data_IF_785102670343
#
_entry.id   IF_785102670343
#
_cell.length_a   1.000
_cell.length_b   1.000
_cell.length_c   1.000
_cell.angle_alpha   90.00
_cell.angle_beta   90.00
_cell.angle_gamma   90.00
#
_symmetry.space_group_name_H-M   'P 1'
#
loop_
_entity.id
_entity.type
_entity.pdbx_description
1 polymer ?
#
# COMPACT_ATOMS: atom_id res chain seq x y z
N UNK A 1 1.90 -29.59 -32.14
CA UNK A 1 2.37 -30.00 -31.38
C UNK A 1 0.96 -29.62 -30.15
N UNK A 2 0.56 -30.38 -29.19
CA UNK A 2 0.06 -30.54 -28.14
C UNK A 2 0.27 -29.88 -26.93
N UNK A 3 -1.06 -29.13 -26.41
CA UNK A 3 -1.08 -28.95 -24.95
C UNK A 3 -2.44 -29.11 -24.52
N UNK A 4 -2.91 -30.62 -24.65
CA UNK A 4 -3.94 -30.85 -23.59
C UNK A 4 -3.60 -30.90 -22.37
N UNK A 5 -4.11 -29.41 -21.73
CA UNK A 5 -4.28 -29.46 -20.34
C UNK A 5 -5.55 -29.84 -19.59
N UNK A 6 -5.82 -31.03 -19.67
CA UNK A 6 -7.02 -32.07 -19.38
C UNK A 6 -6.44 -31.15 -17.78
N UNK A 7 -7.28 -30.26 -17.20
CA UNK A 7 -7.51 -30.43 -16.15
C UNK A 7 -8.73 -31.08 -15.41
N UNK A 8 -8.26 -31.94 -15.06
CA UNK A 8 -9.27 -32.90 -13.87
C UNK A 8 -9.25 -31.66 -12.96
N UNK A 9 -11.02 -31.99 -12.73
CA UNK A 9 -11.25 -30.98 -11.68
C UNK A 9 -10.93 -31.68 -10.66
N UNK A 10 -9.85 -30.88 -9.97
CA UNK A 10 -9.02 -30.89 -8.26
C UNK A 10 -10.43 -30.59 -7.55
N UNK A 11 -10.62 -31.62 -6.91
CA UNK A 11 -11.04 -31.48 -5.95
C UNK A 11 -11.15 -29.84 -4.83
N UNK A 12 -11.30 -29.05 -4.96
CA UNK A 12 -10.74 -27.62 -4.92
C UNK A 12 -11.69 -27.52 -3.73
N UNK A 13 -10.58 -27.81 -2.25
CA UNK A 13 -10.99 -27.06 -0.82
C UNK A 13 -11.09 -25.76 -0.96
N UNK A 14 -12.08 -24.86 0.10
CA UNK A 14 -11.93 -24.30 0.62
C UNK A 14 -10.67 -23.76 0.66
N UNK A 15 -9.96 -24.26 1.44
CA UNK A 15 -8.61 -24.07 1.92
C UNK A 15 -7.62 -23.79 0.59
N UNK A 16 -7.60 -24.83 -0.20
CA UNK A 16 -6.71 -24.52 -1.60
C UNK A 16 -7.59 -23.56 -2.28
N UNK A 17 -8.53 -22.92 -2.52
CA UNK A 17 -9.38 -21.69 -3.03
C UNK A 17 -8.45 -20.17 -2.41
N UNK A 18 -8.59 -20.52 -1.26
CA UNK A 18 -8.29 -19.15 -0.39
C UNK A 18 -6.75 -18.75 -0.62
N UNK A 19 -5.69 -20.24 -0.58
CA UNK A 19 -4.73 -19.65 -0.40
C UNK A 19 -3.68 -19.77 -2.11
N UNK A 20 -4.64 -19.85 -3.14
CA UNK A 20 -4.52 -19.75 -4.58
C UNK A 20 -5.18 -18.62 -4.82
N UNK A 21 -6.03 -17.10 -4.13
CA UNK A 21 -6.27 -16.21 -4.20
C UNK A 21 -5.15 -15.53 -4.51
N UNK A 22 -5.19 -14.46 -5.83
CA UNK A 22 -4.21 -13.36 -5.57
C UNK A 22 -4.00 -12.67 -4.79
N UNK A 23 -2.70 -12.30 -4.47
CA UNK A 23 -2.61 -11.33 -3.46
C UNK A 23 -3.59 -10.05 -3.36
N UNK A 24 -3.92 -9.98 -3.11
CA UNK A 24 -4.96 -8.79 -2.78
C UNK A 24 -3.50 -7.03 -2.77
N UNK A 25 -4.10 -6.56 -3.95
CA UNK A 25 -3.63 -5.43 -3.97
C UNK A 25 -3.91 -4.47 -2.64
N UNK A 26 -3.24 -3.91 -1.59
CA UNK A 26 -4.16 -2.87 -0.66
C UNK A 26 -3.34 -1.97 -0.93
N UNK A 27 -3.77 -0.78 -1.95
CA UNK A 27 -2.70 0.24 -2.37
C UNK A 27 -3.11 1.49 -1.25
N UNK A 28 -4.30 1.27 -0.25
CA UNK A 28 -4.07 2.21 0.99
C UNK A 28 -3.41 1.94 1.59
N UNK A 29 -3.17 0.52 2.10
CA UNK A 29 -2.50 0.01 3.19
C UNK A 29 -0.95 0.43 2.80
N UNK A 30 -0.63 -0.47 2.24
CA UNK A 30 0.46 -0.48 1.55
C UNK A 30 1.29 1.25 1.75
N UNK A 31 0.37 2.26 0.88
CA UNK A 31 0.88 3.63 1.50
C UNK A 31 1.12 3.99 2.60
N UNK A 32 0.25 3.75 3.28
CA UNK A 32 0.53 3.64 4.76
C UNK A 32 1.42 2.87 5.70
N UNK A 33 1.50 2.11 5.60
CA UNK A 33 3.10 0.84 5.60
C UNK A 33 3.99 1.56 5.35
N UNK A 34 4.40 2.05 3.85
CA UNK A 34 5.62 2.68 3.29
C UNK A 34 5.93 3.44 4.28
N UNK A 35 4.58 4.88 4.54
CA UNK A 35 5.27 5.66 5.34
C UNK A 35 5.30 5.48 6.82
N UNK A 36 4.75 4.65 6.99
CA UNK A 36 5.40 4.08 8.53
C UNK A 36 7.01 3.76 8.80
N UNK A 37 7.00 2.93 7.93
CA UNK A 37 8.49 2.90 7.53
C UNK A 37 9.54 3.65 7.10
N UNK A 38 9.37 3.99 6.08
CA UNK A 38 10.70 5.10 5.77
C UNK A 38 10.67 6.99 6.40
N UNK A 39 9.42 6.69 7.18
CA UNK A 39 9.32 8.09 8.39
C UNK A 39 9.34 7.67 9.87
N UNK A 40 9.51 6.48 9.88
CA UNK A 40 9.63 5.99 11.57
C UNK A 40 8.52 6.63 12.01
N UNK A 41 7.36 6.32 11.85
CA UNK A 41 5.83 6.88 12.06
C UNK A 41 5.12 5.76 12.56
N UNK A 42 4.23 6.06 13.48
CA UNK A 42 2.34 5.04 14.09
C UNK A 42 1.83 5.19 12.93
N UNK A 43 0.95 4.10 12.38
CA UNK A 43 -0.13 4.03 11.91
C UNK A 43 -1.04 5.17 11.64
N UNK A 44 -1.27 5.17 12.89
CA UNK A 44 -2.28 6.90 13.27
C UNK A 44 -1.95 7.95 12.81
N UNK A 45 -0.27 8.13 12.42
CA UNK A 45 -0.02 9.44 12.61
C UNK A 45 0.49 9.18 10.98
N UNK A 46 0.77 8.54 10.27
CA UNK A 46 0.94 8.41 8.70
C UNK A 46 -0.67 8.35 8.38
N UNK A 47 -1.59 7.89 9.10
CA UNK A 47 -2.67 7.59 8.45
C UNK A 47 -3.81 9.07 8.57
N UNK A 48 -3.04 9.89 9.53
CA UNK A 48 -3.61 11.13 9.57
C UNK A 48 -2.90 12.15 9.00
N UNK A 49 -1.77 12.29 8.56
CA UNK A 49 -1.09 13.20 7.60
C UNK A 49 -1.74 12.81 5.90
N UNK A 50 -1.61 11.80 5.82
CA UNK A 50 -2.73 11.38 4.77
C UNK A 50 -4.13 12.00 4.27
N UNK A 51 -4.81 12.15 5.47
CA UNK A 51 -6.14 12.63 5.84
C UNK A 51 -6.02 13.77 5.87
N UNK A 52 -5.06 14.84 5.56
CA UNK A 52 -4.92 15.82 6.39
C UNK A 52 -5.34 16.53 7.46
N UNK A 53 -5.39 15.40 8.48
CA UNK A 53 -5.88 16.14 9.52
C UNK A 53 -4.67 16.52 10.72
N UNK A 54 -3.23 16.07 10.45
CA UNK A 54 -2.00 16.67 10.85
C UNK A 54 -0.44 16.75 9.77
N UNK A 55 -0.30 17.51 10.09
CA UNK A 55 1.24 17.35 9.07
C UNK A 55 2.37 17.29 9.94
N UNK A 56 3.63 16.73 9.32
CA UNK A 56 4.96 16.46 9.71
C UNK A 56 5.54 17.68 10.35
N UNK A 57 5.94 18.02 11.32
CA UNK A 57 6.70 19.00 11.94
C UNK A 57 8.31 19.15 11.18
N UNK A 58 9.15 17.49 11.03
CA UNK A 58 9.91 17.43 10.43
C UNK A 58 10.02 17.73 9.00
N UNK A 59 10.89 18.74 8.40
CA UNK A 59 10.96 18.82 7.25
C UNK A 59 11.37 17.32 6.40
N UNK A 60 12.26 16.62 6.72
CA UNK A 60 12.81 15.69 6.47
C UNK A 60 11.57 14.44 6.54
N UNK A 61 10.31 14.72 7.25
CA UNK A 61 9.39 13.50 6.60
C UNK A 61 8.67 14.29 5.54
N UNK A 62 8.23 15.55 5.14
CA UNK A 62 7.44 16.54 4.36
C UNK A 62 8.22 16.19 2.61
N UNK A 63 9.90 15.83 3.02
CA UNK A 63 10.86 15.59 1.26
C UNK A 63 10.54 14.24 1.27
N UNK A 64 10.31 13.36 2.20
CA UNK A 64 10.19 11.58 2.29
C UNK A 64 8.78 11.88 1.41
N UNK A 65 7.45 12.28 1.57
CA UNK A 65 6.16 12.30 1.36
C UNK A 65 6.63 12.60 -0.38
N UNK A 66 6.87 13.93 -0.24
CA UNK A 66 7.22 14.35 -1.41
C UNK A 66 8.30 13.69 -2.42
N UNK A 67 8.63 12.96 -2.09
CA UNK A 67 9.60 11.59 -3.26
C UNK A 67 9.00 10.41 -2.87
N UNK A 68 8.10 10.09 -1.96
CA UNK A 68 7.10 8.64 -1.95
C UNK A 68 5.96 9.05 -2.98
N UNK A 69 5.46 10.31 -3.07
CA UNK A 69 4.26 10.94 -4.09
C UNK A 69 4.35 11.42 -5.35
N UNK A 70 5.53 12.14 -5.99
CA UNK A 70 5.87 12.83 -6.86
C UNK A 70 5.31 14.05 -6.65
N UNK A 71 4.56 14.57 -5.37
CA UNK A 71 3.99 15.74 -5.25
C UNK A 71 4.98 16.77 -4.81
N UNK A 72 5.04 18.27 -5.14
CA UNK A 72 5.90 18.63 -4.66
C UNK A 72 5.21 19.16 -3.10
N UNK A 73 6.84 19.23 -1.72
CA UNK A 73 6.19 19.61 -0.56
C UNK A 73 5.45 20.74 -1.03
N UNK A 74 5.42 21.68 -1.39
CA UNK A 74 4.02 22.80 -1.01
C UNK A 74 3.06 22.64 -1.64
N UNK A 75 2.83 21.59 -2.38
CA UNK A 75 1.64 21.14 -2.58
C UNK A 75 0.87 20.00 -2.13
N UNK A 76 1.70 19.16 -1.58
CA UNK A 76 1.15 18.26 -0.29
C UNK A 76 -0.09 18.79 0.23
N UNK A 77 -0.49 20.16 0.88
CA UNK A 77 -1.39 20.74 1.72
C UNK A 77 -2.24 21.21 0.95
N UNK A 78 -1.97 21.61 -0.28
CA UNK A 78 -2.95 22.53 -1.10
C UNK A 78 -4.46 21.74 -1.10
N UNK A 79 -5.75 22.06 -0.68
CA UNK A 79 -6.42 21.64 -0.85
C UNK A 79 -7.64 22.72 -1.49
#
# INVERSE_FOLDING_TARGET
MANKNERKPQKMTLKGYYLNLPDASHPKTEFITRIMSECGVSFTTARNWVMGVTRPDKEENVRKLSEMTGINADDLWKS
#
